data_IF_390336549712
#
_entry.id   IF_390336549712
#
_cell.length_a   1.000
_cell.length_b   1.000
_cell.length_c   1.000
_cell.angle_alpha   90.00
_cell.angle_beta   90.00
_cell.angle_gamma   90.00
#
_symmetry.space_group_name_H-M   'P 1'
#
loop_
_entity.id
_entity.type
_entity.pdbx_description
1 polymer ?
#
# COMPACT_ATOMS: atom_id res chain seq x y z
N UNK A 1 -3.68 1.49 11.18
CA UNK A 1 -4.91 0.95 10.31
C UNK A 1 -6.06 1.38 11.04
N UNK A 2 -6.20 1.39 12.18
CA UNK A 2 -7.61 2.11 13.43
C UNK A 2 -8.17 3.45 12.56
N UNK A 3 -7.06 4.25 12.43
CA UNK A 3 -7.90 5.71 12.01
C UNK A 3 -9.06 5.75 10.52
N UNK A 4 -8.15 4.36 9.74
CA UNK A 4 -9.15 4.25 8.18
C UNK A 4 -10.24 3.45 8.52
N UNK A 5 -9.92 2.68 9.44
CA UNK A 5 -11.42 1.96 9.51
C UNK A 5 -12.26 2.32 10.38
N UNK A 6 -11.68 3.35 11.38
CA UNK A 6 -13.01 3.91 12.03
C UNK A 6 -13.49 5.27 11.53
N UNK A 7 -12.93 6.23 10.40
CA UNK A 7 -13.69 7.49 9.71
C UNK A 7 -13.75 7.08 8.43
N UNK A 8 -13.76 5.98 7.44
CA UNK A 8 -14.17 6.00 6.80
C UNK A 8 -15.47 4.91 6.19
N UNK A 9 -16.44 5.48 6.55
CA UNK A 9 -17.64 4.86 6.65
C UNK A 9 -18.52 4.15 5.25
N UNK A 10 -18.96 3.54 5.39
CA UNK A 10 -19.55 2.55 4.06
C UNK A 10 -19.95 1.39 4.06
N UNK A 11 -21.12 0.45 4.41
CA UNK A 11 -20.88 -0.71 4.03
C UNK A 11 -21.15 -1.31 2.61
N UNK A 12 -21.26 -0.49 1.68
CA UNK A 12 -21.18 -1.04 0.44
C UNK A 12 -19.98 -1.30 -0.12
N UNK A 13 -19.89 -1.86 -1.18
CA UNK A 13 -18.77 -2.20 -1.70
C UNK A 13 -17.60 -0.84 -2.21
N UNK A 14 -18.64 0.10 -2.81
CA UNK A 14 -17.52 1.35 -2.91
C UNK A 14 -16.64 1.91 -1.51
N UNK A 15 -17.15 1.98 -0.22
CA UNK A 15 -16.72 2.09 1.11
C UNK A 15 -15.65 0.49 1.28
N UNK A 16 -16.15 -0.38 1.14
CA UNK A 16 -14.92 -1.51 1.01
C UNK A 16 -13.54 -1.37 0.16
N UNK A 17 -13.48 -0.71 -1.03
CA UNK A 17 -13.00 -0.24 -2.03
C UNK A 17 -11.97 0.74 -1.58
N UNK A 18 -12.64 1.37 -0.75
CA UNK A 18 -11.86 3.32 -0.53
C UNK A 18 -11.32 2.85 0.43
N UNK A 19 -11.77 2.44 1.48
CA UNK A 19 -10.09 1.89 2.82
C UNK A 19 -9.29 1.04 2.56
N UNK A 20 -9.68 -0.05 1.52
CA UNK A 20 -8.25 -1.50 0.98
C UNK A 20 -7.64 -0.29 0.02
N UNK A 21 -7.68 0.77 -0.66
CA UNK A 21 -7.04 1.79 -1.66
C UNK A 21 -6.18 2.61 -0.69
N UNK A 22 -6.75 3.06 0.37
CA UNK A 22 -6.17 4.17 1.24
C UNK A 22 -4.90 3.51 2.15
N UNK A 23 -5.32 1.91 2.68
CA UNK A 23 -4.23 1.04 3.12
C UNK A 23 -3.27 0.35 1.84
N UNK A 24 -3.29 0.34 0.98
CA UNK A 24 -2.52 0.03 0.18
C UNK A 24 -1.49 1.66 -1.01
N UNK A 25 -2.02 2.19 -0.79
CA UNK A 25 -1.20 3.81 -0.51
C UNK A 25 -1.08 3.93 0.33
N UNK A 26 -0.64 3.86 1.25
CA UNK A 26 0.14 3.50 2.78
C UNK A 26 1.31 2.70 2.40
N UNK A 27 1.02 1.15 2.67
CA UNK A 27 1.78 0.79 1.66
C UNK A 27 3.09 0.27 1.23
N UNK A 28 2.24 0.92 -0.03
CA UNK A 28 3.40 1.60 -1.56
C UNK A 28 4.03 2.58 -1.06
N UNK A 29 3.96 3.46 0.11
CA UNK A 29 4.81 4.24 0.04
C UNK A 29 5.77 3.97 1.37
N UNK A 30 5.69 3.19 1.97
CA UNK A 30 6.33 2.19 2.71
C UNK A 30 7.71 1.45 2.20
N UNK A 31 6.93 0.29 0.95
CA UNK A 31 7.29 -0.13 0.25
C UNK A 31 8.74 0.36 -0.75
N UNK A 32 8.26 1.88 -0.95
CA UNK A 32 8.85 3.25 -2.45
C UNK A 32 10.28 3.54 -1.03
N UNK A 33 9.96 3.74 0.14
CA UNK A 33 11.06 4.54 1.26
C UNK A 33 11.84 2.68 1.30
N UNK A 34 11.65 1.80 1.51
CA UNK A 34 12.28 0.76 2.31
C UNK A 34 13.01 0.14 0.43
N UNK A 35 12.86 0.51 0.13
CA UNK A 35 13.45 -0.05 -1.74
C UNK A 35 14.74 0.84 -1.90
N UNK A 36 14.73 2.18 -1.21
CA UNK A 36 15.26 3.44 -1.54
C UNK A 36 16.29 3.04 -0.30
N UNK A 37 16.34 3.11 0.88
CA UNK A 37 17.57 2.32 1.75
C UNK A 37 17.72 1.19 1.97
N UNK A 38 17.04 -0.13 1.78
CA UNK A 38 17.18 -1.33 1.90
C UNK A 38 17.76 -2.68 0.84
N UNK A 39 19.13 -2.53 0.70
CA UNK A 39 19.43 -3.68 -0.27
C UNK A 39 18.84 -4.87 -0.36
N UNK A 40 18.28 -5.10 0.73
CA UNK A 40 17.28 -6.98 0.83
C UNK A 40 15.82 -5.96 0.02
N UNK A 41 15.12 -5.09 -0.02
CA UNK A 41 13.74 -4.51 -0.70
C UNK A 41 14.60 -3.85 -2.18
N UNK A 42 15.45 -3.40 -2.41
CA UNK A 42 15.58 -3.02 -3.86
C UNK A 42 16.25 -4.28 -4.83
N UNK A 43 16.49 -5.34 -3.96
CA UNK A 43 16.89 -6.87 -4.87
C UNK A 43 15.46 -7.46 -5.33
N UNK A 44 14.68 -7.50 -4.06
CA UNK A 44 13.09 -8.05 -4.11
C UNK A 44 12.30 -7.03 -4.95
N UNK A 45 11.95 -5.99 -5.34
CA UNK A 45 11.43 -4.64 -5.71
C UNK A 45 12.79 -4.23 -7.04
N UNK A 46 13.36 -4.39 -7.71
CA UNK A 46 14.53 -4.04 -8.94
C UNK A 46 13.98 -2.65 -9.48
N UNK A 47 12.67 -2.87 -10.14
CA UNK A 47 12.20 -2.21 -11.14
C UNK A 47 10.51 -1.64 -10.09
N UNK A 48 9.85 -0.89 -11.01
CA UNK A 48 8.55 -0.61 -10.97
C UNK A 48 7.38 -1.60 -11.21
N UNK A 49 7.85 -2.42 -12.19
CA UNK A 49 7.11 -3.27 -12.77
C UNK A 49 7.13 -4.27 -11.29
N UNK A 50 7.91 -4.72 -10.95
CA UNK A 50 7.69 -5.75 -10.10
C UNK A 50 6.95 -5.25 -8.86
N UNK A 51 6.69 -3.92 -8.50
CA UNK A 51 6.07 -3.48 -7.51
C UNK A 51 4.71 -3.37 -7.76
N UNK A 52 4.28 -3.33 -9.08
CA UNK A 52 2.71 -3.28 -9.91
C UNK A 52 2.58 -4.71 -9.73
N UNK A 53 3.48 -6.45 -9.99
CA UNK A 53 3.13 -7.10 -10.05
C UNK A 53 2.80 -8.37 -9.11
N UNK A 54 3.78 -7.71 -7.46
CA UNK A 54 3.32 -8.28 -6.60
C UNK A 54 2.21 -7.86 -5.60
#
# INVERSE_FOLDING_TARGET
>A
MCVISSNVHGRDDKGRILRRTLIRYANLSSVLILRSVSTRVLKRFPTMDHIVEA
#
